data_IF_753124124852
#
_entry.id   IF_753124124852
#
_cell.length_a   1.000
_cell.length_b   1.000
_cell.length_c   1.000
_cell.angle_alpha   90.00
_cell.angle_beta   90.00
_cell.angle_gamma   90.00
#
_symmetry.space_group_name_H-M   'P 1'
#
loop_
_entity.id
_entity.type
_entity.pdbx_description
1 polymer ?
#
# COMPACT_ATOMS: atom_id res chain seq x y z
N UNK A 1 3.41 4.88 7.18
CA UNK A 1 4.64 5.22 6.25
C UNK A 1 3.69 6.15 5.13
N UNK A 2 4.16 7.17 4.87
CA UNK A 2 3.19 8.14 4.08
C UNK A 2 2.56 7.72 2.70
N UNK A 3 3.86 6.96 1.76
CA UNK A 3 3.48 6.74 0.47
C UNK A 3 2.28 5.56 0.75
N UNK A 4 2.10 4.84 1.38
CA UNK A 4 1.51 3.27 1.62
C UNK A 4 0.01 3.99 1.96
N UNK A 5 -0.21 4.56 2.62
CA UNK A 5 -1.49 5.10 3.25
C UNK A 5 -2.15 6.61 2.28
N UNK A 6 -1.07 6.94 1.50
CA UNK A 6 -1.80 7.63 0.20
C UNK A 6 -1.88 7.04 -0.91
N UNK A 7 -1.87 6.28 -0.90
CA UNK A 7 -2.17 4.84 -1.88
C UNK A 7 -3.43 3.94 -1.87
N UNK A 8 -3.36 3.86 0.14
CA UNK A 8 -4.55 3.16 0.30
C UNK A 8 -5.96 4.45 0.51
N UNK A 9 -5.59 5.35 0.58
CA UNK A 9 -6.18 6.43 0.69
C UNK A 9 -7.06 6.91 -0.72
N UNK A 10 -6.19 6.86 -1.72
CA UNK A 10 -6.54 7.23 -3.30
C UNK A 10 -7.43 6.51 -3.58
N UNK A 11 -6.97 4.71 -3.45
CA UNK A 11 -7.85 3.74 -3.69
C UNK A 11 -9.24 3.33 -3.12
N UNK A 12 -9.50 3.78 -1.42
CA UNK A 12 -10.55 4.07 -1.11
C UNK A 12 -11.80 5.24 -1.31
N UNK A 13 -11.05 6.55 -1.71
CA UNK A 13 -11.91 7.13 -2.61
C UNK A 13 -12.20 7.36 -4.23
N UNK A 14 -11.80 5.86 -4.76
CA UNK A 14 -11.76 5.58 -5.93
C UNK A 14 -12.98 3.71 -6.16
N UNK A 15 -13.28 3.57 -4.57
CA UNK A 15 -13.41 2.07 -4.26
C UNK A 15 -14.75 1.78 -5.25
N UNK A 16 -15.57 2.36 -5.59
CA UNK A 16 -16.45 2.26 -6.60
C UNK A 16 -16.19 1.69 -8.19
N UNK A 17 -15.30 2.58 -8.35
CA UNK A 17 -14.76 2.57 -10.04
C UNK A 17 -13.59 1.22 -9.45
N UNK A 18 -12.75 1.09 -8.41
CA UNK A 18 -12.24 -0.27 -8.40
C UNK A 18 -12.82 -1.79 -8.73
N UNK A 19 -13.63 -1.65 -7.58
CA UNK A 19 -14.57 -2.76 -7.50
C UNK A 19 -15.30 -2.99 -9.38
N UNK A 20 -15.83 -1.71 -9.90
CA UNK A 20 -16.42 -2.04 -11.30
C UNK A 20 -15.21 -2.97 -11.80
N UNK A 21 -13.96 -2.55 -11.76
CA UNK A 21 -13.47 -2.75 -13.03
C UNK A 21 -12.57 -4.14 -12.53
N UNK A 22 -12.58 -4.52 -11.00
CA UNK A 22 -11.99 -5.40 -10.79
C UNK A 22 -12.46 -6.66 -9.80
N UNK A 23 -13.66 -5.92 -9.52
CA UNK A 23 -14.77 -6.98 -8.38
C UNK A 23 -14.09 -6.49 -6.72
N UNK A 24 -14.92 -6.84 -6.51
CA UNK A 24 -15.06 -6.90 -4.73
C UNK A 24 -13.85 -7.58 -3.59
N UNK A 25 -13.31 -8.49 -4.31
CA UNK A 25 -12.39 -9.32 -3.77
C UNK A 25 -11.28 -8.64 -3.84
N UNK A 26 -10.62 -8.43 -5.30
CA UNK A 26 -9.86 -7.69 -5.53
C UNK A 26 -9.35 -6.41 -4.43
N UNK A 27 -10.41 -5.67 -4.83
CA UNK A 27 -10.05 -4.03 -3.91
C UNK A 27 -9.95 -4.59 -2.16
N UNK A 28 -10.71 -5.52 -1.47
CA UNK A 28 -10.54 -5.72 -0.20
C UNK A 28 -9.00 -6.42 0.25
N UNK A 29 -8.41 -6.93 -0.93
CA UNK A 29 -7.26 -7.67 -0.90
C UNK A 29 -6.11 -6.79 -1.06
N UNK A 30 -6.27 -5.32 -1.67
CA UNK A 30 -5.68 -4.45 -2.02
C UNK A 30 -5.86 -3.54 -0.93
N UNK A 31 -6.48 -3.21 -0.28
CA UNK A 31 -6.77 -2.42 0.69
C UNK A 31 -5.75 -3.58 2.03
N UNK A 32 -6.40 -4.76 2.40
CA UNK A 32 -5.79 -5.44 3.15
C UNK A 32 -3.95 -4.73 3.46
N UNK A 33 -3.27 -5.34 2.36
CA UNK A 33 -2.16 -5.27 1.99
C UNK A 33 -2.09 -3.73 2.02
N UNK A 34 -1.79 -2.69 1.38
CA UNK A 34 -2.03 -1.43 1.70
C UNK A 34 -1.43 -0.70 2.72
N UNK A 35 -2.41 -0.87 4.07
CA UNK A 35 -2.73 -0.79 5.31
C UNK A 35 -1.77 -1.58 6.16
N UNK A 36 -1.63 -3.27 5.99
CA UNK A 36 -1.03 -3.85 6.61
C UNK A 36 0.67 -3.95 6.19
N UNK A 37 1.09 -3.37 5.23
CA UNK A 37 2.35 -2.97 5.00
C UNK A 37 2.62 -1.82 6.07
N UNK A 38 1.90 -0.41 5.71
CA UNK A 38 2.12 0.54 6.46
C UNK A 38 2.43 0.25 7.62
N UNK A 39 2.03 -0.73 8.45
CA UNK A 39 2.32 -1.12 9.59
C UNK A 39 3.81 -1.29 9.78
N UNK A 40 3.83 -2.65 8.96
CA UNK A 40 4.68 -3.36 9.18
C UNK A 40 6.27 -2.41 8.70
N UNK A 41 6.35 -1.22 8.06
CA UNK A 41 7.46 -0.35 7.99
C UNK A 41 7.29 0.98 8.99
N UNK A 42 6.01 1.31 9.45
CA UNK A 42 5.74 1.97 10.93
C UNK A 42 6.41 1.57 12.34
N UNK A 43 6.66 0.27 12.21
CA UNK A 43 7.01 -0.45 13.47
C UNK A 43 8.87 -1.40 13.59
N UNK A 44 8.98 -0.76 12.08
CA UNK A 44 10.53 -1.15 11.87
C UNK A 44 10.68 -2.57 11.97
N UNK A 45 9.64 -3.11 11.40
CA UNK A 45 9.86 -4.97 11.11
C UNK A 45 10.47 -4.79 9.48
N UNK A 46 9.93 -3.59 8.48
CA UNK A 46 10.64 -3.77 7.27
C UNK A 46 11.27 -2.18 7.06
N UNK A 47 12.27 -2.32 6.26
CA UNK A 47 13.30 -0.84 6.49
C UNK A 47 13.35 -0.83 4.64
N UNK A 48 13.92 0.64 4.25
CA UNK A 48 14.56 0.30 2.85
C UNK A 48 15.34 1.10 2.76
N UNK A 49 16.35 0.51 2.20
CA UNK A 49 17.80 1.05 2.34
C UNK A 49 18.37 1.76 0.34
N UNK A 50 18.90 2.82 0.77
CA UNK A 50 19.42 2.92 -0.79
C UNK A 50 20.92 2.50 -0.30
N UNK A 51 21.59 2.25 -1.11
CA UNK A 51 23.11 2.28 -1.47
C UNK A 51 23.37 2.52 -2.52
N UNK A 52 24.42 3.15 -2.33
CA UNK A 52 25.28 4.30 -3.29
C UNK A 52 26.89 3.13 -3.46
N UNK A 53 26.96 2.36 -4.00
CA UNK A 53 27.89 1.60 -4.72
C UNK A 53 29.67 2.02 -4.77
N UNK A 54 30.51 2.25 -4.85
CA UNK A 54 31.58 2.86 -5.32
C UNK A 54 32.36 1.81 -5.39
N UNK A 55 33.66 1.98 -6.03
CA UNK A 55 34.68 0.49 -6.89
C UNK A 55 35.55 1.03 -5.52
#
# INVERSE_FOLDING_TARGET
MPTLNAWADALQAHKDEAIALKGQETYDIYMHYLRGCSDLFRDKYTDVCQFTLVK
#
